data_IF_438672023429
#
_entry.id   IF_438672023429
#
_cell.length_a   1.000
_cell.length_b   1.000
_cell.length_c   1.000
_cell.angle_alpha   90.00
_cell.angle_beta   90.00
_cell.angle_gamma   90.00
#
_symmetry.space_group_name_H-M   'P 1'
#
loop_
_entity.id
_entity.type
_entity.pdbx_description
1 polymer ?
#
# COMPACT_ATOMS: atom_id res chain seq x y z
N UNK A 1 4.39 -2.20 11.83
CA UNK A 1 4.75 -1.04 10.42
C UNK A 1 4.11 -1.61 9.73
N UNK A 2 3.40 -0.71 8.50
CA UNK A 2 2.88 -0.79 7.00
C UNK A 2 3.76 0.04 6.48
N UNK A 3 4.19 -0.68 5.03
CA UNK A 3 4.99 -0.23 3.93
C UNK A 3 4.34 -0.31 2.60
N UNK A 4 4.75 0.74 1.69
CA UNK A 4 4.10 0.32 0.16
C UNK A 4 5.08 -0.27 -0.69
N UNK A 5 4.96 -0.80 -1.05
CA UNK A 5 6.24 -1.51 -2.22
C UNK A 5 5.25 -1.27 -3.64
N UNK A 6 6.36 -0.73 -4.69
CA UNK A 6 5.63 -1.02 -6.02
C UNK A 6 6.37 -1.77 -6.72
N UNK A 7 5.70 -3.17 -7.01
CA UNK A 7 6.05 -4.00 -8.45
C UNK A 7 6.31 -3.40 -9.66
N UNK A 8 7.15 -3.70 -10.25
CA UNK A 8 7.70 -3.77 -11.89
C UNK A 8 6.53 -4.55 -13.14
N UNK A 9 6.56 -5.33 -12.25
CA UNK A 9 4.93 -6.69 -12.94
C UNK A 9 3.92 -6.65 -12.19
N UNK A 10 2.75 -6.34 -12.81
CA UNK A 10 1.61 -7.01 -11.71
C UNK A 10 1.31 -8.49 -11.99
N UNK A 11 1.95 -9.30 -12.42
CA UNK A 11 1.89 -10.36 -11.85
C UNK A 11 3.11 -10.90 -11.23
N UNK A 12 3.87 -10.59 -10.98
CA UNK A 12 4.55 -11.26 -9.14
C UNK A 12 3.55 -10.37 -8.39
N UNK A 13 2.98 -9.37 -8.17
CA UNK A 13 2.18 -9.07 -7.77
C UNK A 13 1.01 -10.22 -6.96
N UNK A 14 0.41 -10.55 -8.43
CA UNK A 14 -1.04 -11.47 -7.72
C UNK A 14 -0.54 -12.65 -7.09
N UNK A 15 0.92 -13.27 -8.02
CA UNK A 15 1.41 -14.28 -7.21
C UNK A 15 2.00 -14.19 -5.79
N UNK A 16 1.91 -13.23 -5.67
CA UNK A 16 2.61 -12.62 -3.89
C UNK A 16 1.17 -12.70 -3.75
N UNK A 17 0.48 -12.22 -3.43
CA UNK A 17 -0.76 -11.94 -3.27
C UNK A 17 -1.87 -13.25 -2.50
N UNK A 18 -1.49 -14.05 -3.94
CA UNK A 18 -2.37 -15.34 -3.97
C UNK A 18 -1.83 -16.49 -3.22
N UNK A 19 -0.43 -16.59 -3.44
CA UNK A 19 -0.03 -17.70 -3.05
C UNK A 19 1.09 -17.64 -1.54
N UNK A 20 1.27 -16.39 -1.60
CA UNK A 20 2.79 -16.11 0.08
C UNK A 20 1.65 -15.64 0.89
N UNK A 21 0.66 -15.53 1.30
CA UNK A 21 -0.24 -14.69 2.36
C UNK A 21 -0.72 -16.17 3.20
N UNK A 22 0.19 -16.05 4.36
CA UNK A 22 1.00 -15.32 4.87
C UNK A 22 2.18 -15.66 4.39
N UNK A 23 3.26 -14.74 4.52
CA UNK A 23 4.71 -14.97 4.07
C UNK A 23 5.29 -14.84 5.05
N UNK A 24 7.04 -15.60 4.97
CA UNK A 24 7.88 -15.12 5.97
C UNK A 24 8.80 -14.35 5.57
N UNK A 25 9.38 -13.58 6.10
CA UNK A 25 10.82 -12.29 5.78
C UNK A 25 11.56 -12.49 6.79
N UNK A 26 12.67 -12.78 6.68
CA UNK A 26 13.83 -12.50 8.04
C UNK A 26 12.57 -13.00 9.51
N UNK A 27 12.24 -14.33 9.58
CA UNK A 27 11.73 -14.25 10.16
C UNK A 27 10.03 -14.11 11.25
N UNK A 28 9.89 -13.45 10.65
CA UNK A 28 8.66 -12.01 10.70
C UNK A 28 7.64 -12.43 9.38
N UNK A 29 6.13 -12.89 9.88
CA UNK A 29 5.14 -13.03 9.53
C UNK A 29 4.80 -11.85 8.86
N UNK A 30 5.00 -11.80 7.60
CA UNK A 30 4.34 -10.52 6.73
C UNK A 30 2.97 -11.07 5.81
N UNK A 31 1.94 -9.81 5.88
CA UNK A 31 0.82 -9.84 5.26
C UNK A 31 0.99 -8.85 3.96
N UNK A 32 0.79 -9.79 2.85
CA UNK A 32 0.40 -8.64 1.45
C UNK A 32 -0.94 -8.51 1.30
N UNK A 33 -1.24 -7.17 1.35
CA UNK A 33 -2.38 -6.48 0.98
C UNK A 33 -2.78 -5.65 -0.48
N UNK A 34 -3.42 -6.10 -1.34
CA UNK A 34 -3.26 -4.68 -2.50
C UNK A 34 -3.40 -3.30 -2.32
N UNK A 35 -2.94 -2.80 -2.83
CA UNK A 35 -2.61 -1.24 -2.23
C UNK A 35 -4.19 -0.67 -2.56
N UNK A 36 -5.05 0.19 -1.66
CA UNK A 36 -6.32 0.70 -2.04
C UNK A 36 -5.79 2.18 -1.86
N UNK A 37 -5.46 2.67 -3.23
CA UNK A 37 -5.38 4.33 -3.28
C UNK A 37 -6.56 4.74 -2.26
N UNK A 38 -5.90 5.66 -1.14
CA UNK A 38 -6.63 6.34 -0.42
C UNK A 38 -7.21 7.46 -1.22
N UNK A 39 -8.57 7.42 -1.72
CA UNK A 39 -9.04 8.49 -1.88
C UNK A 39 -8.77 9.78 -2.06
N UNK A 40 -8.54 10.62 -3.07
CA UNK A 40 -7.96 11.92 -2.62
C UNK A 40 -8.56 12.79 -2.00
N UNK A 41 -7.98 12.84 -0.77
CA UNK A 41 -8.44 14.12 -0.01
C UNK A 41 -8.79 14.98 -0.72
N UNK A 42 -9.85 15.44 -0.87
CA UNK A 42 -10.23 16.70 -1.89
C UNK A 42 -9.99 18.01 -0.29
N UNK A 43 -8.61 18.81 -2.14
CA UNK A 43 -7.71 19.29 -0.82
C UNK A 43 -8.28 21.04 -0.80
N UNK A 44 -9.61 21.11 -0.37
CA UNK A 44 -10.53 22.35 -0.12
C UNK A 44 -10.45 22.89 1.32
N UNK A 45 -9.47 22.93 2.31
CA UNK A 45 -9.23 23.59 3.35
C UNK A 45 -8.13 24.01 3.60
N UNK A 46 -7.15 24.76 2.25
CA UNK A 46 -6.39 25.88 2.74
C UNK A 46 -6.57 27.19 2.49
N UNK A 47 -7.86 28.13 2.62
CA UNK A 47 -7.82 29.56 2.46
C UNK A 47 -8.74 29.38 3.47
N UNK A 48 -8.17 30.12 4.40
CA UNK A 48 -8.31 30.94 5.56
C UNK A 48 -7.00 31.63 6.10
N UNK A 49 -6.96 32.63 6.67
CA UNK A 49 -5.83 33.31 7.13
C UNK A 49 -4.85 33.57 6.71
N UNK A 50 -4.88 34.39 5.81
CA UNK A 50 -3.72 35.66 5.08
C UNK A 50 -4.91 36.44 4.74
N UNK A 51 -5.37 37.47 5.62
CA UNK A 51 -5.70 39.50 5.31
C UNK A 51 -6.14 39.32 6.68
#
# INVERSE_FOLDING_TARGET
>A
MFRFVTFVYPETMKLILFQCNPYFVCGCLVLFKPYKEKAKVSDKCRKQQQS
#
